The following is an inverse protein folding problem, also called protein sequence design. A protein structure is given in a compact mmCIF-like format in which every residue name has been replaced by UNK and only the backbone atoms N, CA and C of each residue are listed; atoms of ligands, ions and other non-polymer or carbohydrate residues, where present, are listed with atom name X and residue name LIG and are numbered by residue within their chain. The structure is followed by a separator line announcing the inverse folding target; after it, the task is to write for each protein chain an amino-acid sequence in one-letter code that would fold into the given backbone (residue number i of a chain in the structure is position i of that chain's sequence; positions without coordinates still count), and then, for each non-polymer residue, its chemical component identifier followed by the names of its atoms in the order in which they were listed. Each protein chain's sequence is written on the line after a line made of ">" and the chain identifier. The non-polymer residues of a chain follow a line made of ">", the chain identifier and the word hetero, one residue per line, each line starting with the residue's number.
data_IF_714110031843
#
_entry.id   IF_714110031843
#
_cell.length_a   1.000
_cell.length_b   1.000
_cell.length_c   1.000
_cell.angle_alpha   90.00
_cell.angle_beta   90.00
_cell.angle_gamma   90.00
#
_symmetry.space_group_name_H-M   'P 1'
#
loop_
_entity.id
_entity.type
_entity.pdbx_description
1 polymer ?
#
# COMPACT_ATOMS: atom_id res chain seq x y z
N UNK A 1 24.69 7.47 -13.56
CA UNK A 1 24.80 6.78 -12.31
C UNK A 1 23.81 5.16 -12.65
N UNK A 2 23.63 4.97 -13.56
CA UNK A 2 22.41 3.57 -13.63
C UNK A 2 23.11 2.49 -13.11
N UNK A 3 25.03 2.20 -13.55
CA UNK A 3 25.41 1.21 -12.92
C UNK A 3 25.31 1.49 -11.22
N UNK A 4 25.85 2.58 -10.96
CA UNK A 4 25.80 2.66 -9.13
C UNK A 4 24.49 2.44 -8.59
N UNK A 5 23.45 1.68 -9.33
CA UNK A 5 22.16 1.18 -8.47
C UNK A 5 22.17 -0.34 -8.11
N UNK A 6 23.55 -0.72 -8.74
CA UNK A 6 23.54 -2.27 -8.45
C UNK A 6 23.86 -2.79 -7.26
N UNK A 7 24.83 -1.97 -6.71
CA UNK A 7 25.15 -1.86 -5.18
C UNK A 7 24.14 -1.60 -4.31
N UNK A 8 22.40 -1.16 -4.74
CA UNK A 8 21.90 -0.17 -3.56
C UNK A 8 21.20 -2.06 -3.11
N UNK A 9 20.99 -1.76 -1.57
CA UNK A 9 19.90 -2.63 -1.05
C UNK A 9 18.65 -2.30 -1.37
N UNK A 10 18.03 -3.42 -1.16
CA UNK A 10 16.68 -3.78 -1.40
C UNK A 10 15.60 -2.71 -0.76
N UNK A 11 16.02 -2.70 0.51
CA UNK A 11 15.80 -1.50 1.85
C UNK A 11 16.05 -0.03 1.37
N UNK A 12 16.84 0.44 0.01
CA UNK A 12 16.54 1.89 -0.81
C UNK A 12 15.03 2.50 -0.54
N UNK A 13 14.74 3.27 0.39
CA UNK A 13 13.82 4.19 0.56
C UNK A 13 12.94 4.30 -1.27
N UNK A 14 11.97 4.05 -1.71
CA UNK A 14 11.61 4.92 -3.08
C UNK A 14 10.32 5.52 -3.13
N UNK A 15 9.98 6.51 -3.49
CA UNK A 15 8.58 7.29 -3.51
C UNK A 15 7.89 6.61 -4.76
N UNK A 16 6.81 6.56 -4.44
CA UNK A 16 6.20 6.07 -5.45
C UNK A 16 4.39 6.86 -5.17
N UNK A 17 4.16 7.33 -6.62
CA UNK A 17 3.03 8.01 -6.69
C UNK A 17 2.20 6.73 -7.40
N UNK A 18 0.74 6.76 -7.15
CA UNK A 18 -0.30 5.99 -7.63
C UNK A 18 -1.67 6.41 -7.40
N UNK A 19 -2.70 6.11 -9.10
CA UNK A 19 -3.95 6.68 -8.98
C UNK A 19 -4.43 4.87 -9.33
N UNK A 20 -5.36 4.58 -8.51
CA UNK A 20 -6.31 3.43 -8.33
C UNK A 20 -7.61 3.56 -8.02
N UNK A 21 -8.44 2.98 -8.96
CA UNK A 21 -9.95 2.56 -8.55
C UNK A 21 -10.34 2.52 -7.31
N UNK A 22 -11.60 2.89 -6.74
CA UNK A 22 -11.95 2.10 -5.44
C UNK A 22 -12.10 0.53 -5.68
N UNK A 23 -12.66 -0.17 -6.34
CA UNK A 23 -12.60 -1.48 -6.29
C UNK A 23 -10.73 -2.05 -5.99
N UNK A 24 -9.73 -1.15 -6.79
CA UNK A 24 -8.65 -1.79 -6.48
C UNK A 24 -7.73 -1.74 -5.41
N UNK A 25 -8.61 -0.20 -5.02
CA UNK A 25 -8.16 -0.16 -2.98
C UNK A 25 -8.79 -1.45 -2.37
N UNK A 26 -9.83 -1.86 -2.86
CA UNK A 26 -10.52 -2.54 -1.72
C UNK A 26 -9.62 -4.12 -2.24
N UNK A 27 -8.95 -4.05 -2.93
CA UNK A 27 -8.70 -5.54 -3.41
C UNK A 27 -7.21 -5.58 -2.79
N UNK A 28 -6.24 -4.40 -3.08
CA UNK A 28 -5.67 -4.41 -2.74
C UNK A 28 -5.27 -4.42 -0.73
N UNK A 29 -6.03 -3.50 -0.40
CA UNK A 29 -6.71 -3.64 1.26
C UNK A 29 -6.86 -4.65 1.91
N UNK A 30 -7.51 -5.50 0.80
CA UNK A 30 -7.71 -7.47 1.39
C UNK A 30 -6.33 -7.95 1.26
N UNK A 31 -5.95 -7.82 -0.18
CA UNK A 31 -4.42 -8.66 0.33
C UNK A 31 -3.44 -8.57 1.03
N UNK A 32 -3.17 -7.24 1.26
CA UNK A 32 -2.27 -6.62 1.88
C UNK A 32 -2.08 -6.32 3.04
N UNK A 33 -3.36 -6.30 3.78
CA UNK A 33 -3.54 -6.53 5.27
C UNK A 33 -3.51 -7.81 5.86
N UNK A 34 -3.40 -8.62 5.10
CA UNK A 34 -2.96 -10.51 5.13
C UNK A 34 -2.13 -10.67 6.56
N UNK A 35 -2.02 -11.36 7.02
CA UNK A 35 -0.50 -11.74 7.93
C UNK A 35 0.68 -12.42 6.74
N UNK A 36 -0.04 -12.82 6.06
CA UNK A 36 0.76 -13.33 4.74
C UNK A 36 1.73 -12.23 4.00
N UNK A 37 1.30 -11.43 4.26
CA UNK A 37 2.39 -9.90 3.33
C UNK A 37 2.93 -9.52 4.06
N UNK A 38 3.87 -8.90 3.48
CA UNK A 38 5.00 -8.21 4.36
C UNK A 38 4.59 -7.24 5.27
N UNK A 39 5.57 -7.08 6.80
CA UNK A 39 5.23 -6.36 7.69
C UNK A 39 5.21 -4.41 6.95
N UNK A 40 6.22 -4.53 6.38
CA UNK A 40 6.35 -2.78 6.13
C UNK A 40 5.02 -2.77 4.99
N UNK A 41 5.08 -3.73 4.08
CA UNK A 41 3.76 -3.43 3.31
C UNK A 41 2.42 -3.47 3.90
N UNK A 42 2.30 -3.91 5.21
CA UNK A 42 1.20 -3.98 6.03
C UNK A 42 0.92 -2.71 6.16
N UNK A 43 1.79 -2.39 7.20
CA UNK A 43 2.04 -1.03 8.11
C UNK A 43 1.23 0.29 6.79
N UNK A 44 1.85 0.07 5.09
CA UNK A 44 1.42 0.89 4.23
C UNK A 44 -0.39 0.52 4.28
N UNK A 45 -0.43 -0.41 3.89
CA UNK A 45 -1.66 -1.17 3.51
C UNK A 45 -2.73 -0.73 4.64
N UNK A 46 -2.65 -0.22 5.91
CA UNK A 46 -3.14 0.02 7.18
C UNK A 46 -3.72 1.34 7.42
N UNK A 47 -2.80 2.27 7.16
CA UNK A 47 -2.24 3.14 6.41
C UNK A 47 -3.89 3.95 5.88
N UNK A 48 -3.48 3.15 4.58
CA UNK A 48 -4.27 3.19 3.26
C UNK A 48 -5.94 3.17 3.93
N UNK A 49 -5.99 1.71 4.38
CA UNK A 49 -7.10 1.44 4.69
C UNK A 49 -7.92 2.72 5.94
N UNK A 50 -7.45 3.10 6.70
CA UNK A 50 -7.65 4.32 7.45
C UNK A 50 -7.76 5.59 6.73
N UNK A 51 -7.34 5.76 5.74
CA UNK A 51 -7.60 7.47 4.88
C UNK A 51 -8.88 7.02 4.18
N UNK A 52 -9.05 5.66 3.39
CA UNK A 52 -9.90 5.94 2.55
C UNK A 52 -11.38 5.59 3.17
N UNK A 53 -11.37 5.16 4.51
CA UNK A 53 -12.69 4.87 5.72
C UNK A 53 -13.06 6.39 5.74
N UNK A 54 -12.00 6.89 6.20
CA UNK A 54 -12.18 8.57 6.83
C UNK A 54 -12.93 9.05 5.36
N UNK A 55 -12.34 8.95 4.29
CA UNK A 55 -12.43 9.98 2.82
C UNK A 55 -14.15 9.23 2.35
N UNK A 56 -14.42 8.07 2.23
CA UNK A 56 -15.49 7.25 1.68
C UNK A 56 -16.32 5.93 2.47
N UNK A 57 -16.38 6.17 3.81
CA UNK A 57 -17.28 5.42 4.63
C UNK A 57 -18.40 4.75 4.17
N UNK A 58 -18.97 5.08 3.25
CA UNK A 58 -20.16 4.43 2.31
C UNK A 58 -19.55 3.53 1.23
N UNK A 59 -18.62 3.36 0.93
CA UNK A 59 -17.77 2.48 0.02
C UNK A 59 -16.67 1.62 1.18
N UNK A 60 -16.25 1.95 1.87
CA UNK A 60 -15.38 1.14 3.03
C UNK A 60 -15.41 0.84 4.38
N UNK A 61 -16.89 1.22 4.64
CA UNK A 61 -16.91 1.10 6.49
C UNK A 61 -16.86 -0.57 6.28
N UNK A 62 -17.42 -1.12 5.39
CA UNK A 62 -17.53 -2.56 5.89
C UNK A 62 -16.00 -3.51 5.94
N UNK A 63 -14.59 -2.67 5.95
CA UNK A 63 -13.12 -3.42 5.40
C UNK A 63 -12.65 -3.15 6.60
#
# INVERSE_FOLDING_TARGET
>A
AEIARYVLPNACETQIICTWNFREIRHIIKLRTSKRALPEFRAVAEEMRRIVKELAPQVFADL
#
